data_IF_672847304978
#
_entry.id   IF_672847304978
#
_cell.length_a   1.000
_cell.length_b   1.000
_cell.length_c   1.000
_cell.angle_alpha   90.00
_cell.angle_beta   90.00
_cell.angle_gamma   90.00
#
_symmetry.space_group_name_H-M   'P 1'
#
loop_
_entity.id
_entity.type
_entity.pdbx_description
1 polymer ?
#
# COMPACT_ATOMS: atom_id res chain seq x y z
N UNK A 1 30.81 22.79 -7.49
CA UNK A 1 29.53 23.47 -8.01
C UNK A 1 29.42 23.13 -9.58
N UNK A 2 28.79 22.17 -10.39
CA UNK A 2 28.42 22.00 -11.54
C UNK A 2 27.92 20.10 -11.28
N UNK A 3 26.83 20.24 -11.98
CA UNK A 3 26.28 20.83 -13.06
C UNK A 3 24.62 20.96 -12.82
N UNK A 4 23.72 21.93 -12.81
CA UNK A 4 22.54 21.71 -13.44
C UNK A 4 22.20 22.64 -14.87
N UNK A 5 21.96 21.30 -15.79
CA UNK A 5 21.31 21.11 -17.05
C UNK A 5 20.67 19.88 -17.26
N UNK A 6 19.62 19.99 -17.89
CA UNK A 6 18.98 18.79 -18.66
C UNK A 6 17.90 18.14 -17.73
N UNK A 7 16.37 18.19 -17.72
CA UNK A 7 15.32 17.53 -17.32
C UNK A 7 15.79 16.02 -16.91
N UNK A 8 15.86 15.19 -15.47
CA UNK A 8 15.79 14.07 -15.46
C UNK A 8 15.43 12.95 -16.05
N UNK A 9 14.88 13.20 -17.38
CA UNK A 9 13.76 12.36 -18.13
C UNK A 9 12.36 12.30 -17.67
N UNK A 10 11.80 11.66 -18.41
CA UNK A 10 10.03 11.75 -18.08
C UNK A 10 9.99 10.55 -17.40
N UNK A 11 8.93 10.38 -16.10
CA UNK A 11 8.58 9.45 -15.38
C UNK A 11 7.02 9.08 -15.80
N UNK A 12 6.73 8.22 -15.95
CA UNK A 12 5.30 7.19 -16.53
C UNK A 12 5.16 6.78 -14.79
N UNK A 13 4.09 7.18 -14.21
CA UNK A 13 3.35 6.42 -12.77
C UNK A 13 1.61 6.35 -12.92
N UNK A 14 1.41 4.71 -12.74
CA UNK A 14 0.31 4.42 -12.91
C UNK A 14 -0.46 4.48 -11.60
N UNK A 15 -1.90 4.87 -11.98
CA UNK A 15 -2.53 5.15 -10.50
C UNK A 15 -2.02 6.11 -9.40
N UNK A 16 -1.47 7.16 -9.83
CA UNK A 16 -1.23 8.64 -9.39
C UNK A 16 -1.86 8.78 -7.86
N UNK A 17 -3.11 8.31 -7.60
CA UNK A 17 -3.51 8.58 -6.58
C UNK A 17 -3.43 7.60 -5.02
N UNK A 18 -2.38 6.17 -5.40
CA UNK A 18 -2.18 5.77 -4.21
C UNK A 18 -1.39 5.82 -3.94
N UNK A 19 -0.96 5.43 -2.53
CA UNK A 19 0.11 5.66 -1.21
C UNK A 19 1.84 5.69 -1.80
N UNK A 20 2.07 4.49 -2.63
CA UNK A 20 3.06 4.35 -3.40
C UNK A 20 3.40 5.26 -4.51
N UNK A 21 2.48 5.47 -5.12
CA UNK A 21 2.56 6.46 -6.47
C UNK A 21 2.68 7.72 -5.99
N UNK A 22 2.00 8.64 -5.34
CA UNK A 22 1.87 9.70 -4.77
C UNK A 22 3.29 10.21 -3.89
N UNK A 23 4.05 9.14 -3.35
CA UNK A 23 5.11 9.11 -2.90
C UNK A 23 6.10 9.20 -3.77
N UNK A 24 6.27 8.18 -4.81
CA UNK A 24 7.10 8.86 -6.25
C UNK A 24 7.00 9.54 -6.88
N UNK A 25 5.55 10.27 -7.48
CA UNK A 25 5.82 11.63 -7.78
C UNK A 25 5.83 12.71 -7.03
N UNK A 26 5.48 12.92 -5.80
CA UNK A 26 6.12 14.17 -4.88
C UNK A 26 7.68 13.83 -4.72
N UNK A 27 8.37 12.77 -5.02
CA UNK A 27 9.97 13.01 -4.76
C UNK A 27 10.56 13.16 -6.25
N UNK A 28 9.98 12.64 -7.26
CA UNK A 28 10.33 12.62 -8.95
C UNK A 28 9.94 14.00 -9.10
N UNK A 29 9.51 14.62 -8.91
CA UNK A 29 9.13 16.04 -8.93
C UNK A 29 9.99 16.87 -8.88
N UNK A 30 9.86 17.08 -7.43
CA UNK A 30 10.98 17.52 -6.57
C UNK A 30 12.24 17.34 -7.19
N UNK A 31 12.98 16.67 -7.86
CA UNK A 31 14.52 15.87 -7.91
C UNK A 31 14.43 16.61 -9.45
N UNK A 32 13.47 16.96 -10.23
CA UNK A 32 13.58 17.47 -11.48
C UNK A 32 13.26 16.42 -12.47
N UNK A 33 12.80 15.51 -12.30
CA UNK A 33 12.21 14.68 -13.00
C UNK A 33 10.28 15.20 -13.89
N UNK A 34 10.64 15.12 -15.09
CA UNK A 34 9.15 15.41 -15.47
C UNK A 34 8.00 14.49 -15.32
N UNK A 35 6.59 14.33 -14.80
CA UNK A 35 6.32 13.32 -14.02
C UNK A 35 5.03 13.19 -15.07
N UNK A 36 4.64 12.16 -15.77
CA UNK A 36 2.88 11.65 -16.25
C UNK A 36 2.35 10.64 -15.76
N UNK A 37 1.59 11.50 -14.80
CA UNK A 37 0.78 10.77 -13.99
C UNK A 37 -0.82 10.04 -14.20
N UNK A 38 -0.81 9.18 -14.34
CA UNK A 38 -2.61 8.64 -14.72
C UNK A 38 -3.25 8.22 -13.60
N UNK A 39 -4.58 8.73 -13.98
CA UNK A 39 -4.99 8.47 -12.80
C UNK A 39 -6.87 8.34 -13.53
N UNK A 40 -7.95 7.73 -12.95
CA UNK A 40 -9.26 7.29 -13.33
C UNK A 40 -10.48 8.87 -13.12
N UNK A 41 -10.19 9.87 -11.98
CA UNK A 41 -10.74 10.82 -11.87
C UNK A 41 -10.24 12.01 -10.97
N UNK A 42 -9.55 13.27 -11.73
CA UNK A 42 -9.45 13.98 -10.93
C UNK A 42 -10.16 15.12 -10.03
N UNK A 43 -11.66 14.61 -10.91
CA UNK A 43 -12.73 15.60 -9.76
C UNK A 43 -14.01 14.93 -9.34
N UNK A 44 -13.68 13.57 -9.17
CA UNK A 44 -14.63 12.75 -8.50
C UNK A 44 -13.87 12.04 -7.56
N UNK A 45 -14.46 11.31 -6.28
CA UNK A 45 -14.51 11.15 -5.00
C UNK A 45 -13.42 11.55 -4.13
N UNK A 46 -12.78 10.48 -3.08
CA UNK A 46 -11.95 11.24 -2.06
C UNK A 46 -10.65 11.80 -2.26
N UNK A 47 -10.41 11.31 -3.23
CA UNK A 47 -9.32 11.43 -4.01
C UNK A 47 -8.62 12.67 -4.63
N UNK A 48 -9.64 13.93 -4.62
CA UNK A 48 -9.95 14.80 -5.67
C UNK A 48 -8.92 15.49 -4.86
N UNK A 49 -8.91 15.88 -3.16
CA UNK A 49 -7.75 16.76 -3.05
C UNK A 49 -6.32 16.28 -3.09
N UNK A 50 -6.19 15.25 -3.34
CA UNK A 50 -4.77 14.75 -3.51
C UNK A 50 -4.25 14.83 -4.93
N UNK A 51 -5.50 14.63 -5.61
CA UNK A 51 -4.99 15.12 -7.06
C UNK A 51 -4.97 16.07 -7.64
N UNK A 52 -5.32 17.25 -7.04
CA UNK A 52 -5.42 18.75 -6.54
C UNK A 52 -4.18 19.21 -6.29
N UNK A 53 -3.27 18.42 -4.98
CA UNK A 53 -1.88 18.57 -4.87
C UNK A 53 -1.01 18.03 -5.99
N UNK A 54 -1.21 17.09 -6.02
CA UNK A 54 0.06 16.60 -7.09
C UNK A 54 -0.13 17.07 -8.47
N UNK A 55 -1.27 18.24 -9.49
CA UNK A 55 -0.87 18.67 -10.23
C UNK A 55 -0.83 20.45 -9.75
N UNK A 56 -0.76 20.10 -8.70
CA UNK A 56 0.13 22.03 -8.26
C UNK A 56 1.31 21.38 -8.02
N UNK A 57 1.67 20.38 -8.00
CA UNK A 57 3.58 20.15 -7.85
C UNK A 57 3.91 20.53 -9.07
N UNK A 58 5.39 21.13 -9.67
CA UNK A 58 5.92 21.30 -10.43
C UNK A 58 6.21 20.13 -11.59
N UNK A 59 6.22 20.38 -12.86
CA UNK A 59 6.73 18.94 -13.98
C UNK A 59 5.79 18.25 -13.67
N UNK A 60 4.84 17.79 -13.20
CA UNK A 60 3.70 16.85 -12.98
C UNK A 60 2.31 17.45 -13.65
N UNK A 61 2.19 16.15 -14.84
CA UNK A 61 0.97 16.05 -15.68
C UNK A 61 0.08 14.96 -15.52
N UNK A 62 -1.19 15.04 -14.83
CA UNK A 62 -1.59 14.06 -14.69
C UNK A 62 -2.84 13.79 -15.88
N UNK A 63 -3.06 12.73 -16.04
CA UNK A 63 -3.79 11.98 -17.35
C UNK A 63 -4.59 11.23 -17.03
N UNK A 64 -6.19 11.89 -17.34
CA UNK A 64 -7.40 11.40 -16.68
C UNK A 64 -7.91 10.23 -18.02
N UNK A 65 -7.93 9.19 -17.47
CA UNK A 65 -8.32 8.06 -18.39
C UNK A 65 -8.33 6.70 -18.08
N UNK A 66 -9.10 5.81 -18.20
CA UNK A 66 -9.22 3.95 -18.09
C UNK A 66 -8.11 3.81 -18.53
N UNK A 67 -7.37 2.87 -17.69
CA UNK A 67 -6.63 2.04 -18.63
C UNK A 67 -6.38 0.91 -19.31
N UNK A 68 -7.71 0.52 -19.41
CA UNK A 68 -8.43 -0.09 -20.87
C UNK A 68 -8.19 0.48 -22.23
N UNK A 69 -8.06 2.03 -22.23
CA UNK A 69 -8.20 2.52 -23.47
C UNK A 69 -6.81 2.84 -23.67
N UNK A 70 -6.10 1.96 -24.73
CA UNK A 70 -4.97 1.89 -25.74
C UNK A 70 -4.68 3.27 -25.75
N UNK A 71 -5.16 4.71 -26.06
CA UNK A 71 -4.66 5.28 -26.57
C UNK A 71 -4.20 6.66 -25.30
N UNK A 72 -4.86 6.18 -24.20
CA UNK A 72 -4.36 6.69 -22.84
C UNK A 72 -3.21 6.27 -22.71
N UNK A 73 -3.14 4.51 -23.14
CA UNK A 73 -2.00 3.97 -22.44
C UNK A 73 -0.61 4.61 -23.37
N UNK A 74 -1.11 4.68 -24.54
CA UNK A 74 0.48 4.73 -25.74
C UNK A 74 0.46 6.43 -25.39
N UNK A 75 -0.55 7.00 -25.05
CA UNK A 75 0.28 8.65 -24.63
C UNK A 75 0.81 9.20 -23.40
N UNK A 76 0.75 8.13 -22.90
CA UNK A 76 1.71 7.40 -21.21
C UNK A 76 2.83 7.55 -21.41
N UNK A 77 3.25 6.51 -22.38
CA UNK A 77 4.80 5.86 -22.66
C UNK A 77 5.59 6.88 -23.39
N UNK A 78 4.72 7.50 -24.23
CA UNK A 78 5.42 8.40 -25.44
C UNK A 78 6.53 9.30 -25.09
N UNK A 79 7.47 9.05 -25.55
CA UNK A 79 8.79 9.83 -25.10
C UNK A 79 9.21 9.78 -23.74
N UNK A 80 8.68 8.82 -22.86
CA UNK A 80 9.21 8.57 -21.79
C UNK A 80 10.08 7.70 -21.37
N UNK A 81 11.14 7.88 -20.59
CA UNK A 81 12.59 7.44 -20.14
C UNK A 81 12.32 6.05 -18.90
N UNK A 82 11.56 6.27 -18.22
CA UNK A 82 11.11 5.49 -16.86
C UNK A 82 10.15 5.51 -16.29
N UNK A 83 9.54 3.96 -15.84
CA UNK A 83 8.13 3.45 -15.61
C UNK A 83 8.24 3.49 -14.07
N UNK A 84 7.32 4.06 -13.05
CA UNK A 84 6.94 3.03 -11.99
C UNK A 84 4.78 2.75 -12.18
N UNK A 85 4.73 1.41 -12.29
CA UNK A 85 3.50 0.72 -12.32
C UNK A 85 3.08 0.61 -10.97
N UNK A 86 2.45 0.49 -10.46
CA UNK A 86 1.59 -0.22 -9.43
C UNK A 86 -0.09 -0.06 -9.84
N UNK A 87 -0.20 -1.64 -9.70
CA UNK A 87 -1.60 -1.72 -10.38
C UNK A 87 -2.28 -2.09 -9.51
N UNK A 88 -4.07 -2.30 -10.05
CA UNK A 88 -5.14 -2.38 -8.69
C UNK A 88 -5.93 -3.59 -9.51
N UNK A 89 -6.95 -4.24 -8.53
CA UNK A 89 -7.74 -4.96 -9.34
C UNK A 89 -9.03 -4.26 -9.76
N UNK A 90 -9.10 -3.35 -10.11
CA UNK A 90 -9.77 -2.67 -10.73
C UNK A 90 -9.96 -3.35 -12.45
N UNK A 91 -10.95 -4.00 -12.72
CA UNK A 91 -11.02 -4.73 -14.09
C UNK A 91 -10.67 -5.69 -13.98
N UNK A 92 -9.78 -6.33 -15.25
CA UNK A 92 -8.76 -7.49 -15.47
C UNK A 92 -7.55 -6.68 -14.93
N UNK A 93 -7.04 -7.22 -14.46
CA UNK A 93 -5.42 -6.74 -13.58
C UNK A 93 -4.83 -7.06 -14.55
N UNK A 94 -4.46 -8.35 -15.47
CA UNK A 94 -3.54 -9.10 -15.72
C UNK A 94 -3.53 -8.74 -17.02
N UNK A 95 -4.34 -8.10 -17.21
CA UNK A 95 -5.12 -7.64 -18.72
C UNK A 95 -4.53 -6.24 -18.96
N UNK A 96 -4.64 -5.20 -17.86
CA UNK A 96 -3.90 -4.30 -17.78
C UNK A 96 -2.42 -4.12 -17.65
N UNK A 97 -2.15 -4.59 -16.48
CA UNK A 97 -0.45 -4.60 -16.24
C UNK A 97 0.20 -5.47 -17.21
N UNK A 98 -0.06 -6.43 -17.77
CA UNK A 98 0.48 -6.82 -19.65
C UNK A 98 0.50 -5.81 -20.46
N UNK A 99 -0.53 -5.12 -20.71
CA UNK A 99 -0.82 -3.92 -21.80
C UNK A 99 0.24 -2.99 -21.52
N UNK A 100 0.48 -2.55 -20.16
CA UNK A 100 0.99 -1.16 -19.95
C UNK A 100 2.17 -1.95 -20.07
N UNK A 101 2.87 -2.70 -19.57
CA UNK A 101 4.06 -3.37 -20.34
C UNK A 101 4.42 -3.78 -21.48
N UNK A 102 3.68 -3.98 -22.10
CA UNK A 102 4.22 -4.01 -23.96
C UNK A 102 3.92 -2.64 -24.51
N UNK A 103 3.44 -1.88 -24.11
CA UNK A 103 3.24 -0.40 -24.21
C UNK A 103 4.61 0.76 -23.67
N UNK A 104 5.08 0.37 -22.62
CA UNK A 104 6.32 0.76 -22.15
C UNK A 104 7.61 0.17 -23.08
N UNK A 105 7.58 -1.26 -23.47
CA UNK A 105 8.46 -1.97 -24.22
C UNK A 105 8.42 -1.09 -25.94
N UNK A 106 7.20 -0.72 -26.06
CA UNK A 106 7.12 -0.45 -27.61
C UNK A 106 7.46 1.07 -27.78
N UNK A 107 7.56 2.01 -26.44
CA UNK A 107 7.71 3.19 -26.55
C UNK A 107 9.14 3.25 -25.88
N UNK A 108 9.78 1.61 -25.95
CA UNK A 108 11.62 2.44 -25.75
C UNK A 108 11.47 2.60 -24.04
N UNK A 109 10.76 2.45 -23.46
CA UNK A 109 11.51 2.43 -21.89
C UNK A 109 12.44 1.58 -21.15
N UNK A 110 13.62 3.28 -20.37
CA UNK A 110 14.90 2.75 -20.02
C UNK A 110 14.83 1.87 -19.08
N UNK A 111 14.04 2.13 -17.99
CA UNK A 111 13.77 1.31 -16.89
C UNK A 111 12.19 1.10 -16.27
N UNK A 112 11.89 0.17 -16.14
CA UNK A 112 10.60 -0.45 -15.76
C UNK A 112 10.24 -1.03 -14.40
N UNK A 113 9.57 -0.01 -13.39
CA UNK A 113 9.48 -0.79 -11.92
C UNK A 113 8.51 -1.19 -12.07
N UNK A 114 8.10 -2.18 -11.32
CA UNK A 114 6.53 -2.77 -11.20
C UNK A 114 6.36 -3.46 -9.97
N UNK A 115 5.69 -2.32 -8.99
CA UNK A 115 5.18 -3.13 -7.73
C UNK A 115 4.43 -4.87 -7.65
N UNK A 116 5.19 -5.50 -7.87
CA UNK A 116 4.79 -6.97 -7.99
C UNK A 116 4.19 -7.25 -6.53
N UNK A 117 3.56 -8.37 -6.00
CA UNK A 117 3.33 -9.38 -4.81
C UNK A 117 3.66 -10.81 -4.95
N UNK A 118 4.08 -11.47 -3.88
CA UNK A 118 3.77 -12.90 -3.75
C UNK A 118 2.79 -13.47 -4.21
N UNK A 119 2.91 -14.37 -5.15
CA UNK A 119 2.05 -15.77 -5.41
C UNK A 119 2.23 -16.85 -4.37
N UNK A 120 1.68 -16.99 -3.13
CA UNK A 120 2.16 -18.17 -1.93
C UNK A 120 1.81 -19.70 -2.80
N UNK A 121 1.21 -19.47 -3.35
CA UNK A 121 0.27 -20.87 -4.18
C UNK A 121 1.77 -21.51 -5.17
N UNK A 122 2.57 -20.64 -6.25
CA UNK A 122 3.58 -20.84 -6.97
C UNK A 122 4.34 -20.65 -5.82
N UNK A 123 4.87 -20.28 -4.71
CA UNK A 123 6.09 -20.27 -4.27
C UNK A 123 6.36 -21.83 -3.44
N UNK A 124 4.94 -22.01 -2.85
CA UNK A 124 5.33 -23.33 -1.49
C UNK A 124 3.82 -23.81 -1.70
N UNK A 125 3.00 -24.42 -3.02
CA UNK A 125 2.17 -25.06 -3.40
C UNK A 125 0.85 -24.87 -2.86
N UNK A 126 -0.34 -25.58 -2.98
CA UNK A 126 -1.69 -25.77 -2.79
C UNK A 126 -1.85 -26.08 -1.95
N UNK A 127 -0.69 -25.92 -0.59
CA UNK A 127 -1.42 -25.94 0.87
C UNK A 127 -1.33 -25.08 1.45
N UNK A 128 -1.53 -24.00 0.65
CA UNK A 128 -1.24 -22.53 1.17
C UNK A 128 -2.55 -21.75 0.81
N UNK A 129 -3.17 -20.93 1.37
CA UNK A 129 -4.32 -20.33 1.01
C UNK A 129 -4.05 -19.14 -0.78
N UNK A 130 -4.42 -19.30 -1.18
CA UNK A 130 -4.40 -17.97 -2.50
C UNK A 130 -5.00 -16.92 -2.37
N UNK A 131 -3.66 -15.43 -2.45
CA UNK A 131 -4.26 -14.72 -2.43
C UNK A 131 -4.50 -13.82 -3.98
N UNK A 132 -5.88 -13.72 -4.36
CA UNK A 132 -6.43 -13.77 -5.34
C UNK A 132 -6.00 -12.44 -5.76
N UNK A 133 -5.88 -11.00 -5.07
CA UNK A 133 -5.27 -9.75 -5.43
C UNK A 133 -3.26 -9.68 -5.54
N UNK A 134 -2.90 -10.77 -4.78
CA UNK A 134 -0.88 -10.77 -4.55
C UNK A 134 -0.80 -11.51 -6.02
N UNK A 135 -1.25 -12.12 -6.41
CA UNK A 135 -1.66 -13.73 -7.72
C UNK A 135 -1.35 -12.81 -8.65
N UNK A 136 -2.33 -12.17 -9.00
CA UNK A 136 -2.59 -11.10 -10.24
C UNK A 136 -1.02 -10.29 -10.40
N UNK A 137 -0.47 -9.54 -9.78
CA UNK A 137 0.36 -8.97 -9.69
C UNK A 137 1.68 -9.95 -9.96
N UNK A 138 1.83 -11.00 -9.39
CA UNK A 138 2.80 -12.22 -9.52
C UNK A 138 2.66 -12.91 -11.51
N UNK A 139 1.79 -13.05 -11.84
CA UNK A 139 0.94 -13.14 -13.14
C UNK A 139 1.59 -12.26 -13.88
N UNK A 140 1.45 -11.22 -13.54
CA UNK A 140 1.92 -9.77 -14.48
C UNK A 140 3.79 -9.84 -14.29
N UNK A 141 4.51 -10.20 -13.33
CA UNK A 141 5.74 -10.35 -12.81
C UNK A 141 6.18 -11.53 -13.97
N UNK A 142 5.73 -12.56 -13.80
CA UNK A 142 6.06 -13.82 -14.71
C UNK A 142 6.17 -13.66 -16.06
N UNK A 143 5.09 -12.83 -16.44
CA UNK A 143 5.04 -12.50 -18.18
C UNK A 143 6.02 -11.45 -18.34
N UNK A 144 6.49 -10.17 -17.52
CA UNK A 144 7.12 -9.33 -17.94
C UNK A 144 9.01 -10.21 -18.10
N UNK A 145 8.92 -11.22 -17.07
CA UNK A 145 10.36 -11.63 -16.96
C UNK A 145 10.42 -12.69 -18.29
N UNK A 146 9.34 -12.95 -18.68
CA UNK A 146 9.18 -14.51 -19.69
C UNK A 146 9.31 -14.11 -21.23
N UNK A 147 8.71 -12.37 -21.53
CA UNK A 147 8.02 -12.02 -22.53
C UNK A 147 9.03 -10.65 -22.79
N UNK A 148 9.62 -9.97 -21.80
CA UNK A 148 10.10 -8.32 -22.12
C UNK A 148 11.26 -7.89 -21.71
N UNK A 149 11.92 -9.41 -20.19
CA UNK A 149 12.78 -8.38 -19.68
C UNK A 149 13.92 -8.10 -20.56
N UNK A 150 14.34 -9.12 -21.58
CA UNK A 150 15.32 -9.45 -22.89
C UNK A 150 15.92 -7.54 -22.84
N UNK A 151 14.69 -7.25 -23.47
CA UNK A 151 14.31 -5.83 -24.38
C UNK A 151 13.47 -4.57 -23.45
N UNK A 152 13.10 -5.01 -22.33
CA UNK A 152 12.98 -3.80 -21.43
C UNK A 152 13.51 -4.12 -19.91
N UNK A 153 14.42 -3.75 -19.71
CA UNK A 153 15.30 -3.66 -18.04
C UNK A 153 13.92 -3.24 -16.46
N UNK A 154 13.82 -4.10 -16.42
CA UNK A 154 12.54 -4.30 -14.97
C UNK A 154 13.31 -4.65 -14.10
N UNK A 155 12.84 -4.02 -13.00
CA UNK A 155 13.11 -3.82 -11.53
C UNK A 155 11.50 -4.33 -11.01
N UNK A 156 11.67 -5.39 -9.99
CA UNK A 156 10.48 -5.71 -9.13
C UNK A 156 10.73 -4.95 -7.51
N UNK A 157 9.45 -4.39 -7.81
CA UNK A 157 9.14 -4.07 -5.55
C UNK A 157 8.14 -4.59 -5.28
N UNK A 158 8.38 -4.99 -3.94
CA UNK A 158 7.37 -5.65 -3.07
C UNK A 158 7.01 -5.25 -1.74
N UNK A 159 6.07 -4.62 -1.88
CA UNK A 159 5.91 -3.61 -0.64
C UNK A 159 5.76 -4.61 0.61
N UNK A 160 6.12 -3.75 2.03
CA UNK A 160 5.71 -4.66 2.92
C UNK A 160 4.27 -3.89 3.45
N UNK A 161 3.62 -4.57 4.78
CA UNK A 161 2.23 -3.73 5.29
C UNK A 161 2.67 -2.41 5.45
N UNK A 162 1.64 -1.66 4.76
CA UNK A 162 1.59 -0.51 4.99
C UNK A 162 1.24 0.13 6.91
N UNK A 163 2.09 1.17 7.38
CA UNK A 163 1.54 1.46 8.30
C UNK A 163 0.56 1.87 8.59
N UNK A 164 -0.03 2.87 7.47
CA UNK A 164 -1.26 3.56 7.62
C UNK A 164 -2.13 2.59 7.44
N UNK A 165 -2.50 1.40 7.46
CA UNK A 165 -3.35 0.06 7.51
C UNK A 165 -4.29 0.32 8.87
N UNK A 166 -3.54 0.74 9.91
CA UNK A 166 -4.22 0.89 11.52
C UNK A 166 -4.51 2.13 11.79
N UNK A 167 -5.88 1.88 11.99
CA UNK A 167 -6.61 3.46 12.12
C UNK A 167 -8.15 2.70 13.03
N UNK A 168 -8.34 3.62 14.06
CA UNK A 168 -9.34 3.55 15.10
C UNK A 168 -10.77 3.53 14.14
N UNK A 169 -10.75 3.42 12.68
CA UNK A 169 -12.24 3.22 12.02
C UNK A 169 -12.72 2.16 12.59
N UNK A 170 -13.90 2.23 12.38
CA UNK A 170 -14.51 0.82 12.86
C UNK A 170 -15.14 -0.14 12.09
N UNK A 171 -14.86 -1.22 12.54
CA UNK A 171 -14.93 -2.50 11.51
C UNK A 171 -14.09 -2.74 10.54
N UNK A 172 -13.01 -1.98 10.15
CA UNK A 172 -11.55 -2.18 9.33
C UNK A 172 -11.41 -3.86 9.74
N UNK A 173 -11.37 -4.62 8.65
CA UNK A 173 -10.65 -5.92 8.70
C UNK A 173 -9.38 -5.97 9.23
N UNK A 174 -8.26 -6.59 10.24
CA UNK A 174 -7.12 -7.05 10.12
C UNK A 174 -6.34 -5.98 11.24
N UNK A 175 -6.72 -4.47 11.19
CA UNK A 175 -5.88 -3.87 11.06
C UNK A 175 -6.88 -2.19 11.73
N UNK A 176 -8.28 -2.64 13.04
CA UNK A 176 -9.01 -1.75 13.45
C UNK A 176 -8.36 -2.09 14.89
N UNK A 177 -7.60 -0.88 15.39
CA UNK A 177 -7.23 -0.17 16.73
C UNK A 177 -9.44 0.05 17.19
N UNK A 178 -9.02 -0.68 18.16
CA UNK A 178 -10.22 -0.29 19.14
C UNK A 178 -9.90 0.94 20.19
N UNK A 179 -10.82 1.87 20.31
CA UNK A 179 -10.61 2.68 21.79
C UNK A 179 -11.19 2.19 22.73
N UNK A 180 -10.22 1.61 23.91
CA UNK A 180 -10.84 1.45 25.13
C UNK A 180 -11.60 2.58 25.97
N UNK A 181 -12.48 2.32 26.50
CA UNK A 181 -13.23 2.99 27.78
C UNK A 181 -12.05 3.61 28.60
N UNK A 182 -12.47 5.09 28.72
CA UNK A 182 -11.04 5.70 29.74
C UNK A 182 -11.44 5.51 31.03
N UNK A 183 -12.26 4.82 31.20
CA UNK A 183 -12.32 4.12 32.69
C UNK A 183 -11.60 2.87 32.91
N UNK A 184 -11.61 2.23 31.73
CA UNK A 184 -10.57 0.95 31.98
C UNK A 184 -9.53 1.58 31.81
N UNK A 185 -9.08 2.65 31.88
CA UNK A 185 -7.51 3.61 31.42
C UNK A 185 -7.12 3.70 30.13
N UNK A 186 -8.35 3.29 29.58
CA UNK A 186 -8.23 4.23 28.25
C UNK A 186 -7.37 3.52 27.05
N UNK A 187 -7.03 4.20 26.23
CA UNK A 187 -5.62 3.64 25.08
C UNK A 187 -6.32 2.46 23.70
N UNK A 188 -5.95 1.76 23.50
CA UNK A 188 -6.00 0.76 22.35
C UNK A 188 -5.79 -0.45 22.38
N UNK A 189 -7.19 -1.11 21.89
CA UNK A 189 -6.96 -2.52 21.65
C UNK A 189 -6.75 -3.39 20.37
N UNK A 190 -6.07 -3.80 19.86
CA UNK A 190 -6.32 -4.68 18.64
C UNK A 190 -6.21 -6.28 18.27
N UNK A 191 -7.45 -5.85 17.99
CA UNK A 191 -7.44 -7.86 17.78
C UNK A 191 -7.43 -8.61 16.30
N UNK A 192 -6.37 -9.73 16.28
CA UNK A 192 -6.32 -9.68 14.92
C UNK A 192 -5.74 -11.67 14.93
N UNK A 193 -5.55 -12.18 13.65
CA UNK A 193 -5.38 -13.40 13.66
C UNK A 193 -3.75 -13.83 14.05
N UNK A 194 -2.87 -13.06 14.24
CA UNK A 194 -2.16 -13.06 14.08
C UNK A 194 -1.07 -13.55 15.39
N UNK A 195 -0.08 -14.54 14.97
CA UNK A 195 0.47 -14.94 16.43
C UNK A 195 1.34 -13.90 17.23
N UNK A 196 1.78 -13.67 18.43
CA UNK A 196 1.90 -12.44 19.04
C UNK A 196 3.30 -12.26 18.81
N UNK A 197 4.32 -13.14 18.35
CA UNK A 197 5.76 -13.80 18.43
C UNK A 197 5.65 -13.52 16.54
N UNK A 198 4.96 -13.62 15.81
CA UNK A 198 4.94 -13.31 14.44
C UNK A 198 5.26 -12.23 13.66
N UNK A 199 6.28 -12.27 13.34
CA UNK A 199 7.08 -11.43 12.45
C UNK A 199 6.26 -10.55 11.37
N UNK A 200 5.98 -9.49 10.87
CA UNK A 200 5.55 -8.77 9.61
C UNK A 200 6.25 -7.88 9.17
N UNK A 201 6.82 -8.13 7.66
CA UNK A 201 7.46 -6.39 6.74
C UNK A 201 6.45 -5.37 7.42
N UNK A 202 7.23 -4.41 7.61
CA UNK A 202 6.75 -3.17 7.93
C UNK A 202 7.00 -1.77 6.72
N UNK A 203 6.17 -0.77 6.26
CA UNK A 203 6.33 -0.16 5.14
C UNK A 203 6.05 1.43 5.16
N UNK A 204 6.08 2.43 5.50
CA UNK A 204 5.52 3.57 5.31
C UNK A 204 5.56 4.07 3.94
N UNK A 205 4.44 3.75 3.25
CA UNK A 205 4.09 3.94 1.70
C UNK A 205 4.36 5.35 1.56
N UNK A 206 4.16 5.99 2.44
CA UNK A 206 3.79 7.14 1.88
C UNK A 206 5.45 8.50 1.62
N UNK A 207 6.13 7.92 2.93
CA UNK A 207 7.69 8.58 3.46
C UNK A 207 8.32 7.54 2.66
N UNK A 208 8.58 6.18 2.57
CA UNK A 208 9.73 5.79 2.32
C UNK A 208 9.45 4.88 0.20
N UNK A 209 8.13 5.10 0.04
CA UNK A 209 8.10 4.13 -1.51
C UNK A 209 9.13 5.09 -2.50
N UNK A 210 8.83 6.38 -2.05
CA UNK A 210 9.29 7.82 -3.65
C UNK A 210 10.70 7.46 -3.44
N UNK A 211 11.59 7.75 -2.23
CA UNK A 211 12.72 7.35 -2.18
C UNK A 211 13.68 6.61 -2.51
N UNK A 212 12.74 5.03 -2.31
CA UNK A 212 13.21 4.32 -2.16
C UNK A 212 13.40 3.85 -3.92
N UNK A 213 12.12 3.88 -4.66
CA UNK A 213 12.38 4.06 -6.15
C UNK A 213 12.95 4.66 -6.95
N UNK A 214 13.24 5.87 -6.27
CA UNK A 214 14.32 7.11 -6.93
C UNK A 214 15.66 6.57 -7.06
N UNK A 215 16.14 6.39 -6.01
CA UNK A 215 16.99 5.48 -5.49
C UNK A 215 17.66 4.02 -6.77
N UNK A 216 16.61 3.05 -6.86
CA UNK A 216 16.39 2.46 -8.03
C UNK A 216 17.00 2.98 -9.49
N UNK A 217 15.94 3.65 -9.63
CA UNK A 217 16.11 4.42 -10.62
C UNK A 217 17.61 4.96 -10.88
N UNK A 218 18.27 5.99 -9.99
CA UNK A 218 19.56 6.54 -9.98
C UNK A 218 20.78 5.65 -10.65
N UNK A 219 20.62 4.52 -9.62
CA UNK A 219 21.29 3.10 -9.71
C UNK A 219 21.44 2.23 -11.00
N UNK A 220 20.20 2.41 -10.95
CA UNK A 220 19.68 1.77 -13.00
C UNK A 220 20.10 0.68 -13.24
N UNK A 221 19.49 0.14 -14.47
CA UNK A 221 19.06 -1.58 -14.66
C UNK A 221 20.79 -2.06 -15.10
N UNK A 222 21.61 -1.73 -14.59
CA UNK A 222 23.04 -2.38 -14.99
C UNK A 222 23.31 -3.01 -13.39
N UNK A 223 22.49 -2.52 -12.80
CA UNK A 223 22.28 -3.10 -11.35
C UNK A 223 21.26 -4.01 -10.83
N UNK A 224 19.96 -3.33 -11.47
CA UNK A 224 18.48 -3.94 -10.95
C UNK A 224 17.99 -4.45 -12.14
N UNK A 225 18.15 -4.60 -13.16
CA UNK A 225 17.43 -5.69 -14.30
C UNK A 225 17.17 -6.70 -13.69
N UNK A 226 15.90 -7.56 -13.28
CA UNK A 226 15.49 -8.96 -13.02
C UNK A 226 15.28 -9.05 -11.51
N UNK A 227 16.04 -8.16 -10.82
CA UNK A 227 15.89 -8.31 -9.43
C UNK A 227 14.50 -8.16 -9.24
N UNK A 228 14.53 -8.42 -7.78
CA UNK A 228 12.89 -8.27 -6.92
C UNK A 228 13.67 -7.69 -5.43
N UNK A 229 13.06 -6.97 -4.92
CA UNK A 229 13.45 -5.96 -3.76
C UNK A 229 12.36 -5.87 -2.80
N UNK A 230 12.34 -6.40 -1.91
CA UNK A 230 11.59 -5.85 -0.48
C UNK A 230 11.72 -4.50 -0.50
N UNK A 231 10.65 -3.66 -0.27
CA UNK A 231 10.13 -2.33 0.32
C UNK A 231 9.46 -2.84 1.25
N UNK A 232 10.88 -2.79 2.80
CA UNK A 232 9.80 -2.86 3.98
C UNK A 232 11.24 -2.25 5.11
N UNK A 233 10.72 -1.77 5.72
CA UNK A 233 11.81 -1.34 6.39
C UNK A 233 12.10 -1.43 8.00
N UNK A 234 10.84 -2.06 8.22
CA UNK A 234 11.06 -2.76 9.54
C UNK A 234 10.38 -4.40 9.50
N UNK A 235 10.67 -4.95 10.79
CA UNK A 235 9.90 -6.46 10.87
C UNK A 235 9.35 -6.74 12.51
N UNK A 236 7.78 -6.34 12.25
CA UNK A 236 7.54 -6.43 13.76
C UNK A 236 6.68 -7.42 14.01
N UNK A 237 6.68 -7.77 15.31
CA UNK A 237 5.59 -8.50 15.52
C UNK A 237 4.02 -7.88 16.50
N UNK A 238 3.59 -8.52 16.76
CA UNK A 238 2.34 -7.84 17.46
C UNK A 238 2.46 -7.28 18.74
N UNK A 239 3.42 -7.86 19.79
CA UNK A 239 4.15 -7.52 20.96
C UNK A 239 4.81 -6.12 20.98
N UNK A 240 5.58 -6.31 19.49
CA UNK A 240 6.46 -4.89 19.44
C UNK A 240 5.62 -3.91 19.13
N UNK A 241 4.94 -4.33 18.36
CA UNK A 241 3.70 -3.34 17.35
C UNK A 241 3.13 -3.06 18.48
N UNK A 242 2.47 -3.83 19.81
CA UNK A 242 1.51 -3.04 21.10
C UNK A 242 2.76 -1.91 21.94
N UNK A 243 4.07 -2.25 21.90
CA UNK A 243 5.21 -1.73 22.98
C UNK A 243 5.04 -0.41 22.04
N UNK A 244 5.69 -0.36 20.31
CA UNK A 244 5.72 0.68 20.07
C UNK A 244 4.84 1.36 20.13
N UNK A 245 3.60 1.32 19.53
CA UNK A 245 2.24 2.29 19.92
C UNK A 245 1.97 2.83 21.53
N UNK A 246 2.56 1.94 22.34
CA UNK A 246 2.16 2.86 23.46
C UNK A 246 3.42 3.89 24.16
N UNK A 247 4.43 3.72 23.48
CA UNK A 247 5.64 4.29 23.51
C UNK A 247 4.82 5.71 23.05
N UNK A 248 4.38 5.57 21.67
CA UNK A 248 4.46 6.49 20.87
C UNK A 248 3.57 7.58 21.03
N UNK A 249 2.76 7.09 21.52
CA UNK A 249 0.67 8.02 21.97
C UNK A 249 1.24 8.29 22.97
N UNK A 250 1.95 7.37 24.26
CA UNK A 250 1.97 7.63 25.84
C UNK A 250 0.62 6.93 26.11
N UNK A 251 -0.42 5.94 25.39
CA UNK A 251 -1.68 5.54 26.26
C UNK A 251 -1.67 3.91 25.97
N UNK A 252 -1.99 3.03 27.00
CA UNK A 252 -1.93 1.35 27.12
C UNK A 252 -2.26 0.90 25.64
N UNK A 253 -1.46 0.18 25.31
CA UNK A 253 -1.98 -0.76 23.94
C UNK A 253 -1.50 -2.16 23.85
N UNK A 254 -3.04 -2.79 23.90
CA UNK A 254 -3.02 -4.45 24.14
C UNK A 254 -3.39 -5.22 22.76
N UNK A 255 -2.65 -6.05 22.42
CA UNK A 255 -2.89 -6.82 21.40
C UNK A 255 -3.88 -7.96 21.79
N UNK A 256 -4.46 -8.34 20.85
CA UNK A 256 -5.31 -9.76 21.46
C UNK A 256 -5.36 -10.66 20.51
N UNK A 257 -4.88 -11.62 20.64
CA UNK A 257 -4.84 -12.77 19.27
C UNK A 257 -6.67 -13.13 19.31
N UNK A 258 -7.37 -12.87 18.28
CA UNK A 258 -8.41 -13.61 18.07
C UNK A 258 -8.90 -13.95 16.98
N UNK A 259 -10.09 -14.85 16.34
CA UNK A 259 -10.07 -15.18 15.29
C UNK A 259 -10.37 -13.94 14.37
N UNK A 260 -10.50 -14.03 12.93
CA UNK A 260 -10.88 -12.68 12.18
C UNK A 260 -12.25 -12.71 12.07
N UNK A 261 -12.48 -11.63 12.66
CA UNK A 261 -14.19 -10.86 12.65
C UNK A 261 -14.15 -10.05 11.66
N UNK A 262 -15.55 -9.62 10.90
CA UNK A 262 -15.64 -9.27 9.95
C UNK A 262 -16.79 -8.64 10.36
N UNK A 263 -16.75 -7.08 10.63
CA UNK A 263 -18.49 -6.50 10.56
C UNK A 263 -18.60 -5.57 9.80
N UNK A 264 -17.64 -5.25 8.68
CA UNK A 264 -18.21 -4.82 7.70
C UNK A 264 -18.55 -5.54 6.34
N UNK A 265 -19.88 -4.98 5.46
CA UNK A 265 -20.15 -5.92 4.32
C UNK A 265 -18.81 -5.20 3.31
N UNK A 266 -18.06 -6.48 3.07
CA UNK A 266 -17.09 -6.02 1.94
C UNK A 266 -17.74 -6.86 0.77
N UNK A 267 -16.56 -6.31 -0.60
CA UNK A 267 -16.72 -6.81 -1.75
C UNK A 267 -15.91 -8.18 -1.70
N UNK A 268 -16.83 -8.99 -2.48
CA UNK A 268 -16.86 -10.87 -2.52
C UNK A 268 -15.33 -10.36 -3.21
N UNK A 269 -14.07 -9.80 -3.76
CA UNK A 269 -13.01 -10.36 -4.27
C UNK A 269 -12.35 -9.83 -2.70
N UNK A 270 -12.85 -8.62 -1.72
CA UNK A 270 -11.87 -8.78 -1.01
C UNK A 270 -12.05 -9.18 0.33
N UNK A 271 -13.45 -9.70 0.35
CA UNK A 271 -13.47 -10.58 1.45
C UNK A 271 -13.18 -11.72 1.44
N UNK A 272 -12.51 -12.15 0.22
CA UNK A 272 -11.49 -13.81 -0.22
C UNK A 272 -10.45 -13.26 0.39
N UNK A 273 -10.08 -12.69 -0.40
CA UNK A 273 -8.59 -11.42 0.25
C UNK A 273 -8.41 -11.81 1.84
N UNK A 274 -9.19 -11.36 1.97
CA UNK A 274 -8.80 -11.10 3.69
C UNK A 274 -9.14 -12.10 4.65
N UNK A 275 -9.86 -13.06 4.16
CA UNK A 275 -9.84 -14.46 4.89
C UNK A 275 -8.90 -15.30 4.78
N UNK A 276 -8.09 -15.24 3.12
CA UNK A 276 -7.41 -15.80 3.07
C UNK A 276 -5.69 -15.31 3.64
N UNK A 277 -5.56 -14.43 4.04
CA UNK A 277 -5.15 -13.38 4.65
C UNK A 277 -4.94 -13.94 6.20
N UNK A 278 -5.79 -13.96 6.65
CA UNK A 278 -6.05 -14.46 8.18
C UNK A 278 -5.53 -16.09 8.24
N UNK A 279 -5.76 -16.77 6.86
CA UNK A 279 -5.46 -18.13 7.22
C UNK A 279 -4.06 -18.44 6.98
N UNK A 280 -3.76 -17.92 5.95
CA UNK A 280 -2.02 -17.59 5.37
C UNK A 280 -1.34 -17.35 6.49
N UNK A 281 -1.50 -16.16 7.30
CA UNK A 281 -0.41 -15.82 8.16
C UNK A 281 -1.00 -15.96 9.18
N UNK A 282 -2.16 -16.37 9.71
CA UNK A 282 -2.96 -16.74 10.74
C UNK A 282 -2.72 -17.67 11.55
N UNK A 283 -3.21 -18.50 10.38
CA UNK A 283 -2.98 -20.32 10.85
C UNK A 283 -1.70 -20.72 10.33
N UNK A 284 -1.00 -20.24 9.26
CA UNK A 284 0.27 -21.33 8.31
C UNK A 284 1.23 -20.68 8.96
N UNK A 285 1.36 -18.88 9.49
CA UNK A 285 2.79 -18.34 9.64
C UNK A 285 3.57 -18.10 8.21
N UNK A 286 3.26 -18.75 7.34
CA UNK A 286 3.47 -18.30 6.13
C UNK A 286 4.31 -17.23 6.03
N UNK A 287 5.63 -16.98 5.16
CA UNK A 287 6.76 -16.18 4.91
C UNK A 287 5.73 -15.07 3.78
N UNK A 288 6.06 -13.98 4.28
CA UNK A 288 5.36 -12.14 3.41
C UNK A 288 6.03 -12.50 2.20
N UNK A 289 7.34 -12.42 2.24
CA UNK A 289 8.35 -12.70 0.89
C UNK A 289 8.10 -13.77 -0.23
N UNK A 290 8.91 -13.88 -1.18
CA UNK A 290 9.21 -15.25 -1.89
C UNK A 290 10.31 -15.29 -1.36
N UNK A 291 10.52 -16.81 -1.50
CA UNK A 291 12.01 -17.18 -0.99
C UNK A 291 13.31 -16.89 -1.44
N UNK A 292 14.27 -16.30 -0.85
CA UNK A 292 15.43 -15.83 -1.37
C UNK A 292 15.39 -14.44 -1.24
N UNK A 293 13.91 -13.70 -0.43
CA UNK A 293 14.05 -12.52 -0.12
C UNK A 293 13.98 -12.02 1.34
N UNK A 294 15.01 -11.14 1.51
CA UNK A 294 14.79 -10.66 2.80
C UNK A 294 15.00 -9.21 3.31
N UNK A 295 14.86 -8.79 3.76
CA UNK A 295 14.22 -7.61 4.56
C UNK A 295 14.41 -7.69 6.12
N UNK A 296 14.67 -6.03 6.77
CA UNK A 296 14.75 -5.01 6.29
C UNK A 296 16.43 -4.45 5.36
N UNK A 297 17.07 -5.03 6.04
CA UNK A 297 18.85 -5.21 4.85
C UNK A 297 18.65 -4.23 3.90
N UNK A 298 18.46 -4.76 2.42
CA UNK A 298 18.37 -4.10 1.66
C UNK A 298 17.70 -3.38 1.20
N UNK A 299 16.62 -3.05 1.88
CA UNK A 299 15.76 -1.99 1.71
C UNK A 299 16.58 -0.61 2.56
N UNK A 300 17.02 -0.82 3.33
CA UNK A 300 17.64 0.11 4.51
C UNK A 300 18.96 0.74 3.47
N UNK A 301 19.74 -0.48 2.93
CA UNK A 301 20.44 0.19 2.03
C UNK A 301 20.17 1.02 1.23
N UNK A 302 18.90 0.89 0.38
CA UNK A 302 18.35 2.24 -0.53
C UNK A 302 18.20 2.90 -0.23
N UNK A 303 17.36 2.76 1.07
CA UNK A 303 17.02 4.29 1.47
C UNK A 303 17.29 4.21 3.26
N UNK A 304 18.86 5.36 3.37
CA UNK A 304 18.46 5.29 5.02
C UNK A 304 17.65 6.08 5.42
N UNK A 305 17.10 7.01 5.67
CA UNK A 305 16.23 7.60 6.40
C UNK A 305 14.62 7.53 5.96
N UNK A 306 14.75 5.72 6.44
CA UNK A 306 13.10 5.47 6.43
C UNK A 306 12.28 5.73 7.70
N UNK A 307 11.14 5.60 7.76
CA UNK A 307 10.40 6.02 8.76
C UNK A 307 9.88 4.67 9.57
N UNK A 308 10.23 4.30 10.84
CA UNK A 308 9.85 3.17 11.79
C UNK A 308 7.96 3.63 11.96
N UNK A 309 7.59 2.93 12.09
CA UNK A 309 6.38 2.88 13.34
C UNK A 309 5.73 3.49 14.26
N UNK A 310 7.34 3.45 14.99
CA UNK A 310 7.18 4.69 16.18
C UNK A 310 7.16 5.96 15.67
N UNK A 311 7.82 6.21 14.93
CA UNK A 311 7.31 8.03 14.13
C UNK A 311 6.27 8.07 13.86
N UNK A 312 5.43 7.10 12.67
CA UNK A 312 4.41 7.34 12.45
C UNK A 312 3.19 7.53 13.48
N UNK A 313 3.24 5.81 14.46
CA UNK A 313 2.19 6.13 15.12
C UNK A 313 2.34 7.85 16.12
N UNK A 314 3.51 8.02 16.24
CA UNK A 314 3.96 9.62 16.99
C UNK A 314 2.83 10.57 16.51
N UNK A 315 3.78 10.75 14.79
CA UNK A 315 3.42 11.84 14.31
C UNK A 315 2.61 11.81 13.15
N UNK A 316 1.96 10.91 12.19
CA UNK A 316 1.03 10.72 11.36
C UNK A 316 -0.14 10.30 11.91
N UNK A 317 -0.01 9.33 12.44
CA UNK A 317 -1.47 8.41 12.92
C UNK A 317 -2.72 9.14 13.50
N UNK A 318 -1.84 10.25 14.80
CA UNK A 318 -3.51 11.46 15.02
C UNK A 318 -3.57 12.31 13.88
N UNK A 319 -2.47 12.70 12.76
CA UNK A 319 -3.18 13.55 11.65
C UNK A 319 -4.31 12.76 11.03
N UNK A 320 -3.66 11.62 10.35
CA UNK A 320 -4.70 10.88 9.24
C UNK A 320 -6.12 10.78 10.70
N UNK A 321 -6.19 10.15 11.87
CA UNK A 321 -7.19 10.37 12.39
C UNK A 321 -7.54 10.90 12.28
N UNK A 322 -7.27 12.36 12.46
CA UNK A 322 -8.12 13.74 12.90
C UNK A 322 -8.84 14.22 11.43
N UNK A 323 -7.78 13.63 10.37
CA UNK A 323 -8.50 13.64 8.92
C UNK A 323 -9.98 12.96 8.84
N UNK A 324 -9.75 11.90 9.49
CA UNK A 324 -10.77 10.68 9.56
C UNK A 324 -12.18 10.91 10.44
N UNK A 325 -11.88 12.60 10.76
CA UNK A 325 -13.09 12.71 11.96
C UNK A 325 -12.94 12.22 13.67
N UNK A 326 -11.86 11.82 13.47
CA UNK A 326 -11.60 10.86 15.26
C UNK A 326 -11.22 12.20 15.85
N UNK A 327 -11.62 12.37 17.04
CA UNK A 327 -10.85 13.40 17.92
C UNK A 327 -10.21 12.85 19.03
N UNK A 328 -10.05 11.42 19.81
CA UNK A 328 -8.86 11.04 20.41
C UNK A 328 -7.92 11.39 20.93
N UNK A 329 -7.61 12.00 19.87
CA UNK A 329 -5.85 12.91 20.18
C UNK A 329 -6.14 13.96 20.47
N UNK A 330 -7.17 14.85 20.51
CA UNK A 330 -7.35 15.89 21.57
C UNK A 330 -7.80 15.61 22.55
N UNK A 331 -7.04 16.18 23.90
CA UNK A 331 -7.24 15.91 25.37
C UNK A 331 -8.64 16.44 25.47
N UNK A 332 -9.15 16.35 26.61
CA UNK A 332 -10.42 16.52 27.22
C UNK A 332 -10.87 18.42 27.94
N UNK A 333 -10.66 18.54 26.70
CA UNK A 333 -10.52 20.21 26.46
C UNK A 333 -11.94 20.46 25.74
N UNK A 334 -13.25 20.66 26.58
CA UNK A 334 -14.68 21.30 26.31
C UNK A 334 -14.54 22.11 25.49
N UNK A 335 -14.80 21.71 24.13
CA UNK A 335 -15.53 22.16 22.79
C UNK A 335 -16.64 21.57 22.69
N UNK A 336 -17.74 21.76 23.57
CA UNK A 336 -19.05 21.76 23.35
C UNK A 336 -19.47 22.48 22.00
N UNK A 337 -19.18 22.24 20.92
CA UNK A 337 -20.31 22.88 19.65
C UNK A 337 -19.60 22.22 18.43
N UNK A 338 -19.97 20.45 17.80
CA UNK A 338 -20.04 20.30 16.99
C UNK A 338 -20.79 19.46 16.66
N UNK A 339 -22.43 19.90 16.03
CA UNK A 339 -22.88 19.06 15.75
C UNK A 339 -22.99 17.34 15.52
N UNK A 340 -24.13 16.63 16.07
CA UNK A 340 -23.95 15.49 15.49
C UNK A 340 -25.17 15.77 13.94
N UNK A 341 -23.62 15.39 13.18
CA UNK A 341 -24.02 14.81 12.03
C UNK A 341 -24.38 13.44 11.23
N UNK A 342 -25.86 13.62 11.08
CA UNK A 342 -25.59 11.86 10.01
C UNK A 342 -24.75 10.92 10.07
N UNK A 343 -24.15 10.01 10.48
CA UNK A 343 -23.52 8.67 10.18
C UNK A 343 -24.02 8.25 8.70
N UNK A 344 -23.74 8.77 8.12
CA UNK A 344 -23.83 8.31 6.51
C UNK A 344 -22.69 7.79 6.65
N UNK A 345 -22.07 6.78 5.95
CA UNK A 345 -21.16 5.98 5.42
C UNK A 345 -20.98 6.55 4.29
N UNK A 346 -19.45 7.38 4.05
CA UNK A 346 -18.47 7.80 3.08
C UNK A 346 -17.91 6.46 2.48
N UNK A 347 -18.02 6.10 1.29
CA UNK A 347 -17.38 5.50 0.70
C UNK A 347 -15.81 4.64 0.73
N UNK A 348 -15.56 5.99 1.56
CA UNK A 348 -14.18 6.50 0.12
C UNK A 348 -12.68 6.93 1.10
N UNK A 349 -13.10 6.73 2.32
CA UNK A 349 -12.23 7.90 3.16
C UNK A 349 -10.89 6.75 3.68
N UNK A 350 -11.20 5.24 3.24
CA UNK A 350 -10.13 4.36 3.31
C UNK A 350 -9.01 4.22 2.62
N UNK A 351 -7.72 4.62 2.85
CA UNK A 351 -6.08 4.71 2.12
C UNK A 351 -5.77 3.25 1.33
N UNK A 352 -6.16 3.33 0.09
CA UNK A 352 -5.59 2.17 -0.70
C UNK A 352 -6.37 0.94 -0.84
N UNK A 353 -6.67 -0.11 -1.90
CA UNK A 353 -8.06 -0.40 -2.36
C UNK A 353 -7.78 -1.75 -1.47
N UNK A 354 -7.29 -1.90 -0.30
CA UNK A 354 -7.25 -2.80 0.54
C UNK A 354 -8.30 -2.87 2.07
N UNK A 355 -9.51 -1.71 1.49
CA UNK A 355 -10.38 -1.82 2.50
C UNK A 355 -11.45 -0.67 2.18
N UNK A 356 -12.96 -1.77 1.61
CA UNK A 356 -13.79 -0.94 1.74
C UNK A 356 -15.03 -1.76 1.33
N UNK A 357 -16.12 -1.45 2.00
CA UNK A 357 -17.34 -2.52 2.62
C UNK A 357 -18.29 -1.46 1.72
N UNK A 358 -19.52 -1.93 1.47
CA UNK A 358 -20.66 -1.30 0.99
C UNK A 358 -21.67 -1.40 2.31
N UNK A 359 -21.93 -0.43 2.75
CA UNK A 359 -23.40 -0.29 3.50
C UNK A 359 -24.77 0.27 2.86
N UNK A 360 -25.50 -1.02 3.28
CA UNK A 360 -26.57 -0.83 3.02
C UNK A 360 -27.55 -1.87 3.91
N UNK A 361 -27.99 -1.78 5.21
CA UNK A 361 -28.93 -2.38 5.78
C UNK A 361 -29.28 -3.98 5.83
N UNK A 362 -28.55 -4.99 6.35
CA UNK A 362 -28.87 -6.21 6.96
C UNK A 362 -27.35 -6.89 7.55
N UNK A 363 -27.11 -6.88 8.57
CA UNK A 363 -25.99 -7.30 9.54
C UNK A 363 -26.36 -8.94 9.37
N UNK A 364 -25.23 -9.22 8.96
CA UNK A 364 -24.78 -10.44 8.75
C UNK A 364 -22.73 -10.58 9.26
N UNK A 365 -22.89 -11.24 10.78
CA UNK A 365 -21.59 -11.74 11.51
C UNK A 365 -21.05 -13.06 10.82
N UNK A 366 -19.66 -12.89 10.36
CA UNK A 366 -19.26 -14.46 10.04
C UNK A 366 -17.83 -14.35 11.21
N UNK A 367 -18.15 -15.05 11.54
CA UNK A 367 -16.66 -16.10 12.43
C UNK A 367 -16.33 -17.09 12.01
N UNK A 368 -14.96 -16.49 11.60
CA UNK A 368 -14.12 -17.83 10.83
C UNK A 368 -13.24 -18.34 12.49
N UNK A 369 -14.13 -19.28 13.50
CA UNK A 369 -12.73 -20.08 14.14
C UNK A 369 -11.88 -20.99 13.23
N UNK A 370 -10.86 -21.03 13.14
CA UNK A 370 -9.72 -21.59 12.94
C UNK A 370 -10.00 -22.88 13.55
N UNK A 371 -10.58 -24.32 13.01
CA UNK A 371 -10.57 -25.48 13.82
C UNK A 371 -9.01 -25.76 14.51
N UNK A 372 -9.14 -25.42 16.02
CA UNK A 372 -7.96 -26.56 16.92
C UNK A 372 -8.84 -27.41 16.44
N UNK A 373 -7.68 -28.89 16.22
CA UNK A 373 -7.80 -30.14 16.63
C UNK A 373 -6.56 -30.21 17.24
N UNK A 374 -6.78 -30.78 18.87
CA UNK A 374 -6.27 -31.21 19.33
C UNK A 374 -4.83 -32.13 18.45
#
# INVERSE_FOLDING_TARGET
MTAIPGSRGTLVVINSTGRQTSSVIRVASAIGYKVRAQLRSATKGPKVALAQELASLQNVELVEGSLSDPNIVNNLFKGADVAFVNTTFWGDEVAIGTSLAKAAKEAGIKHYIYSSLTDHKKCWGNHLPHLPYWATKHQVEEYIRSELLKDMPTTFVYAGIYNNNFSTFHHLPLWELQLADEKDGGGFVWTAPFDEDYKMPFLDAEHDTGPAVIQILKDGPQKWNGARIPLAFEYLNPKEIAAVFTKALNRPFTYKKAGLEIKAKLPDGYMTQVLAIAELFGTHRAEYFPPGMTAPGPARKIWRGWRGLEEYAREVFPIEEAHNGRTWMYGDEEDEDIMDGDEDFDEEMAGSPENTVVGDEDTAIYNYIGDQKH
#
